data_IF_014832054795
#
_entry.id   IF_014832054795
#
_cell.length_a   1.000
_cell.length_b   1.000
_cell.length_c   1.000
_cell.angle_alpha   90.00
_cell.angle_beta   90.00
_cell.angle_gamma   90.00
#
_symmetry.space_group_name_H-M   'P 1'
#
loop_
_entity.id
_entity.type
_entity.pdbx_description
1 polymer ?
#
# COMPACT_ATOMS: atom_id res chain seq x y z
N UNK A 1 -13.20 12.87 -3.22
CA UNK A 1 -12.08 12.89 -2.41
C UNK A 1 -12.21 12.29 -1.03
N UNK A 2 -12.47 11.44 -0.83
CA UNK A 2 -13.07 10.90 0.46
C UNK A 2 -12.31 10.36 1.38
N UNK A 3 -11.27 9.50 1.19
CA UNK A 3 -10.52 8.68 1.96
C UNK A 3 -9.07 9.19 3.00
N UNK A 4 -8.53 9.99 1.46
CA UNK A 4 -7.30 10.63 1.79
C UNK A 4 -7.19 12.15 1.71
N UNK A 5 -7.78 12.79 3.08
CA UNK A 5 -7.58 14.28 3.62
C UNK A 5 -5.88 15.08 2.96
N UNK A 6 -5.70 16.16 2.63
CA UNK A 6 -4.48 16.43 2.53
C UNK A 6 -3.49 16.62 3.33
N UNK A 7 -2.01 16.57 3.41
CA UNK A 7 -1.36 16.38 4.46
C UNK A 7 -1.43 14.93 5.00
N UNK A 8 -2.48 13.52 4.33
CA UNK A 8 -2.33 12.34 5.16
C UNK A 8 -1.29 11.68 4.51
N UNK A 9 -1.46 10.32 5.58
CA UNK A 9 -0.03 9.48 4.76
C UNK A 9 -0.95 8.25 4.00
N UNK A 10 -0.76 7.35 3.00
CA UNK A 10 -1.34 6.83 2.46
C UNK A 10 -0.10 5.59 1.92
N UNK A 11 -0.72 4.08 2.43
CA UNK A 11 -0.40 3.19 1.92
C UNK A 11 -0.27 2.79 0.25
N UNK A 12 -0.07 2.84 -0.32
CA UNK A 12 0.14 2.10 -1.86
C UNK A 12 1.18 0.87 -2.37
N UNK A 13 0.34 0.30 -2.80
CA UNK A 13 1.15 -0.92 -3.32
C UNK A 13 2.27 -0.06 -4.69
N UNK A 14 2.99 -1.09 -4.66
CA UNK A 14 4.24 -0.54 -5.73
C UNK A 14 3.87 -0.79 -7.19
N UNK A 15 3.18 -1.93 -7.28
CA UNK A 15 2.23 -2.34 -8.36
C UNK A 15 0.93 -1.81 -8.72
N UNK A 16 0.89 -0.80 -8.41
CA UNK A 16 -0.33 -0.09 -8.38
C UNK A 16 -0.83 0.25 -9.77
N UNK A 17 -1.85 0.48 -10.45
CA UNK A 17 -1.87 1.37 -11.94
C UNK A 17 -1.94 2.56 -12.23
N UNK A 18 -1.69 2.77 -12.72
CA UNK A 18 -1.12 4.30 -13.37
C UNK A 18 -1.89 5.22 -12.90
N UNK A 19 -3.21 5.18 -13.06
CA UNK A 19 -4.47 6.00 -12.11
C UNK A 19 -4.28 6.17 -10.64
N UNK A 20 -3.51 5.68 -9.82
CA UNK A 20 -3.20 5.62 -8.90
C UNK A 20 -1.97 6.84 -8.72
N UNK A 21 -0.97 6.87 -9.41
CA UNK A 21 -0.12 7.69 -9.66
C UNK A 21 -0.36 8.69 -10.25
N UNK A 22 -1.46 9.29 -11.24
CA UNK A 22 -2.30 10.37 -10.96
C UNK A 22 -2.47 10.84 -9.85
N UNK A 23 -3.50 10.16 -8.91
CA UNK A 23 -3.82 10.93 -7.73
C UNK A 23 -3.07 11.13 -7.06
N UNK A 24 -1.65 10.48 -6.65
CA UNK A 24 -1.11 10.97 -5.93
C UNK A 24 -0.05 12.49 -6.63
N UNK A 25 -0.41 12.40 -7.78
CA UNK A 25 0.41 13.76 -8.55
C UNK A 25 -0.57 14.72 -8.29
N UNK A 26 -2.69 14.78 -8.29
CA UNK A 26 -3.12 15.82 -8.15
C UNK A 26 -3.31 15.72 -6.71
N UNK A 27 -2.47 14.97 -5.67
CA UNK A 27 -3.14 15.46 -4.35
C UNK A 27 -2.07 15.67 -3.45
N UNK A 28 -2.67 16.13 -2.42
CA UNK A 28 -1.17 16.83 -0.97
C UNK A 28 -1.57 15.71 -0.46
N UNK A 29 -0.81 14.00 -0.54
CA UNK A 29 -0.73 13.25 0.00
C UNK A 29 0.84 12.72 0.56
N UNK A 30 1.37 12.02 1.47
CA UNK A 30 2.59 11.76 1.37
C UNK A 30 2.36 9.92 1.77
N UNK A 31 3.14 9.78 0.42
CA UNK A 31 2.57 8.32 -0.15
C UNK A 31 4.02 6.84 0.41
N UNK A 32 3.46 6.00 1.07
CA UNK A 32 4.38 4.88 1.38
C UNK A 32 4.28 3.43 1.15
N UNK A 33 4.96 2.78 0.21
CA UNK A 33 5.02 2.15 -0.79
C UNK A 33 5.06 0.68 -0.02
N UNK A 34 4.06 -0.05 -0.14
CA UNK A 34 4.43 -1.57 0.03
C UNK A 34 5.49 -2.08 -1.03
N UNK A 35 6.17 -3.16 -0.89
CA UNK A 35 7.16 -3.83 -1.68
C UNK A 35 6.64 -5.36 -2.02
N UNK A 36 6.47 -5.63 -3.01
CA UNK A 36 5.81 -6.48 -3.77
C UNK A 36 7.13 -7.57 -4.08
N UNK A 37 7.31 -8.69 -4.28
CA UNK A 37 8.35 -9.73 -4.59
C UNK A 37 8.78 -9.76 -6.20
N UNK A 38 9.35 -9.76 -6.69
CA UNK A 38 9.74 -10.63 -7.90
C UNK A 38 10.29 -11.51 -8.14
N UNK A 39 10.03 -12.60 -9.26
CA UNK A 39 10.85 -13.23 -9.45
C UNK A 39 11.88 -13.62 -10.13
N UNK A 40 12.76 -14.57 -10.82
CA UNK A 40 14.15 -14.34 -11.63
C UNK A 40 13.27 -14.07 -13.28
N UNK A 41 12.01 -14.41 -13.14
CA UNK A 41 10.97 -14.03 -14.54
C UNK A 41 10.59 -12.53 -14.53
N UNK A 42 10.86 -12.08 -13.71
CA UNK A 42 10.44 -10.86 -13.44
C UNK A 42 9.25 -10.58 -12.99
N UNK A 43 7.91 -11.42 -12.98
CA UNK A 43 6.71 -11.88 -12.73
C UNK A 43 6.43 -11.45 -11.24
N UNK A 44 6.00 -10.49 -11.03
CA UNK A 44 5.35 -9.72 -9.65
C UNK A 44 4.59 -10.69 -8.64
N UNK A 45 5.59 -11.28 -7.60
CA UNK A 45 4.70 -11.81 -6.51
C UNK A 45 3.61 -11.08 -5.57
N UNK A 46 3.44 -11.66 -4.97
CA UNK A 46 2.45 -10.56 -3.38
C UNK A 46 3.55 -10.01 -2.79
N UNK A 47 2.89 -9.06 -2.14
CA UNK A 47 3.21 -8.32 -0.98
C UNK A 47 3.88 -9.39 0.02
N UNK A 48 4.36 -9.68 0.72
CA UNK A 48 4.84 -10.41 2.19
C UNK A 48 3.87 -10.07 3.17
N UNK A 49 3.88 -10.67 4.18
CA UNK A 49 2.93 -10.65 5.54
C UNK A 49 3.71 -9.50 6.28
N UNK A 50 4.84 -9.07 6.58
CA UNK A 50 5.74 -8.54 6.83
C UNK A 50 5.64 -7.55 6.95
N UNK A 51 5.30 -7.08 5.52
CA UNK A 51 4.61 -5.66 5.50
C UNK A 51 3.57 -4.91 6.25
N UNK A 52 2.69 -6.11 6.22
CA UNK A 52 1.49 -5.39 6.50
C UNK A 52 1.26 -5.28 8.58
N UNK A 53 2.55 -5.69 9.24
CA UNK A 53 3.01 -5.74 10.43
C UNK A 53 3.61 -4.50 10.78
N UNK A 54 2.49 -3.95 11.98
CA UNK A 54 2.73 -2.57 12.27
C UNK A 54 3.96 -2.38 13.08
N UNK A 55 5.06 -3.25 13.34
CA UNK A 55 6.43 -2.83 13.62
C UNK A 55 7.05 -2.23 12.13
N UNK A 56 6.86 -2.37 10.83
CA UNK A 56 6.86 -2.21 9.95
C UNK A 56 6.74 -1.19 9.50
N UNK A 57 5.53 -0.86 9.55
CA UNK A 57 4.83 0.23 9.08
C UNK A 57 5.29 1.40 10.12
N UNK A 58 5.15 1.42 11.19
CA UNK A 58 5.48 2.26 12.14
C UNK A 58 7.07 2.68 11.61
N UNK A 59 7.73 2.07 11.41
CA UNK A 59 9.51 2.14 11.08
C UNK A 59 9.55 2.74 9.97
N UNK A 60 8.59 2.85 8.68
CA UNK A 60 8.19 3.37 7.40
C UNK A 60 7.90 4.81 7.91
N UNK A 61 7.02 4.98 8.57
CA UNK A 61 6.64 6.55 9.03
C UNK A 61 7.39 7.01 9.75
N UNK A 62 8.50 6.76 10.41
CA UNK A 62 9.64 7.46 11.37
C UNK A 62 10.21 7.68 10.06
N UNK A 63 11.10 6.93 8.77
CA UNK A 63 11.94 7.17 7.92
C UNK A 63 11.15 8.01 7.18
N UNK A 64 10.15 8.40 6.86
CA UNK A 64 9.75 9.31 5.73
C UNK A 64 9.25 10.66 6.47
N UNK A 65 10.27 11.84 6.08
CA UNK A 65 9.81 13.16 6.25
C UNK A 65 8.13 13.35 5.94
N UNK A 66 7.77 14.22 7.06
CA UNK A 66 5.93 14.19 6.78
C UNK A 66 4.93 13.36 6.93
N UNK A 67 5.14 12.27 7.20
CA UNK A 67 4.76 11.16 7.11
C UNK A 67 4.50 11.20 8.66
N UNK A 68 2.30 10.70 8.69
CA UNK A 68 1.98 9.88 9.55
C UNK A 68 1.40 9.23 9.59
N UNK A 69 0.47 8.44 11.10
CA UNK A 69 -0.37 7.22 10.82
C UNK A 69 -0.87 7.12 9.45
N UNK A 70 -0.90 5.94 8.45
CA UNK A 70 -1.39 6.11 7.26
C UNK A 70 -3.14 5.67 8.04
N UNK A 71 -3.70 6.07 6.93
CA UNK A 71 -5.33 6.72 6.85
C UNK A 71 -5.75 5.72 6.06
N UNK A 72 -5.19 5.32 5.23
CA UNK A 72 -5.89 3.83 3.77
C UNK A 72 -4.92 3.65 3.34
N UNK A 73 -4.84 2.25 2.77
CA UNK A 73 -4.18 1.52 2.32
C UNK A 73 -4.84 1.00 1.16
N UNK A 74 -4.10 0.87 -0.51
CA UNK A 74 -4.82 0.61 -1.49
C UNK A 74 -3.46 -0.39 -2.45
N UNK A 75 -4.25 -1.44 -2.26
CA UNK A 75 -3.78 -3.23 -2.41
C UNK A 75 -4.44 -3.53 -4.03
N UNK A 76 -3.56 -4.12 -4.92
CA UNK A 76 -3.82 -4.27 -6.07
C UNK A 76 -3.95 -6.12 -5.83
N UNK A 77 -5.25 -6.46 -5.65
CA UNK A 77 -5.54 -7.60 -5.67
C UNK A 77 -6.81 -7.96 -7.09
N UNK A 78 -6.85 -9.51 -7.55
CA UNK A 78 -5.18 -10.05 -7.58
C UNK A 78 -4.38 -9.29 -8.39
N UNK A 79 -3.13 -9.84 -8.52
CA UNK A 79 -2.24 -9.72 -9.15
C UNK A 79 -2.27 -9.66 -10.82
N UNK A 80 -1.95 -8.95 -11.83
CA UNK A 80 -2.14 -8.78 -13.31
C UNK A 80 -1.77 -10.74 -13.89
N UNK A 81 -0.71 -11.13 -12.69
CA UNK A 81 -0.88 -12.67 -13.25
C UNK A 81 -1.47 -13.78 -12.51
N UNK A 82 -2.65 -13.48 -11.67
CA UNK A 82 -3.57 -13.99 -11.04
C UNK A 82 -3.10 -14.58 -10.07
N UNK A 83 -1.86 -13.78 -9.01
CA UNK A 83 -2.11 -14.00 -7.29
C UNK A 83 -2.80 -13.14 -6.67
N UNK A 84 -3.85 -13.95 -5.38
CA UNK A 84 -4.64 -13.40 -5.01
C UNK A 84 -4.51 -14.02 -3.53
N UNK A 85 -4.60 -12.65 -2.77
CA UNK A 85 -4.70 -12.05 -1.42
C UNK A 85 -5.08 -12.96 -1.31
N UNK A 86 -5.36 -13.40 0.32
CA UNK A 86 -6.11 -13.34 1.98
C UNK A 86 -6.24 -12.23 2.07
N UNK A 87 -7.70 -11.61 1.78
CA UNK A 87 -8.19 -10.38 2.12
C UNK A 87 -8.59 -10.75 4.03
N UNK A 88 -9.14 -11.75 4.39
CA UNK A 88 -9.25 -11.64 5.91
C UNK A 88 -7.86 -11.13 6.68
N UNK A 89 -6.85 -11.76 6.15
CA UNK A 89 -5.57 -11.46 6.67
C UNK A 89 -4.93 -10.03 6.73
N UNK A 90 -5.29 -9.71 5.79
CA UNK A 90 -5.02 -7.80 5.22
C UNK A 90 -5.82 -7.03 6.23
N UNK A 91 -7.47 -7.21 6.35
CA UNK A 91 -8.19 -6.60 7.01
C UNK A 91 -7.78 -6.77 8.44
N UNK A 92 -7.19 -7.73 8.75
CA UNK A 92 -7.01 -7.99 10.13
C UNK A 92 -5.70 -7.31 10.74
N UNK A 93 -4.61 -7.40 9.63
CA UNK A 93 -3.13 -6.99 10.23
C UNK A 93 -3.26 -4.98 10.00
N UNK A 94 -3.66 -4.64 8.50
CA UNK A 94 -3.01 -3.47 8.05
C UNK A 94 -3.48 -2.59 9.11
N UNK A 95 -3.89 -2.57 10.17
CA UNK A 95 -4.32 -0.95 11.06
C UNK A 95 -4.99 -0.06 10.92
N UNK A 96 -5.53 -0.24 9.00
CA UNK A 96 -5.89 1.38 8.67
C UNK A 96 -7.19 0.70 7.49
N UNK A 97 -8.18 1.73 6.95
CA UNK A 97 -8.96 1.56 5.92
C UNK A 97 -8.35 0.79 5.19
N UNK A 98 -8.29 -0.56 4.33
CA UNK A 98 -7.94 -1.37 3.16
C UNK A 98 -8.74 -1.23 2.00
N UNK A 99 -8.86 -0.52 0.80
CA UNK A 99 -9.10 -0.37 -0.25
C UNK A 99 -8.47 -1.82 -1.23
N UNK A 100 -8.98 -3.12 -1.67
CA UNK A 100 -8.43 -3.84 -2.53
C UNK A 100 -9.01 -3.94 -3.80
N UNK A 101 -8.61 -3.28 -4.57
CA UNK A 101 -9.29 -3.66 -6.06
C UNK A 101 -8.25 -4.36 -6.95
#
# INVERSE_FOLDING_TARGET
>A
MCSAPAGSTVLIDRNCHKSLTHLMMMSDITPIYFRPTRNAYGILGGIPQSEFQHATIAKRVKETPNATWPVHAVITNSTYDGLLYNTDYIKKNSGCEVHSF
#
